data_IF_539711338189
#
_entry.id   IF_539711338189
#
_cell.length_a   1.000
_cell.length_b   1.000
_cell.length_c   1.000
_cell.angle_alpha   90.00
_cell.angle_beta   90.00
_cell.angle_gamma   90.00
#
_symmetry.space_group_name_H-M   'P 1'
#
loop_
_entity.id
_entity.type
_entity.pdbx_description
1 polymer ?
#
# COMPACT_ATOMS: atom_id res chain seq x y z
N UNK A 1 -21.44 5.79 15.83
CA UNK A 1 -20.88 5.32 14.40
C UNK A 1 -22.80 5.82 13.89
N UNK A 2 -22.34 6.31 12.47
CA UNK A 2 -23.40 6.58 11.87
C UNK A 2 -24.69 6.37 11.41
N UNK A 3 -24.83 4.57 11.45
CA UNK A 3 -25.83 3.44 11.03
C UNK A 3 -26.29 3.62 9.43
N UNK A 4 -25.50 4.68 8.67
CA UNK A 4 -25.41 4.34 7.28
C UNK A 4 -24.53 3.04 6.95
N UNK A 5 -24.99 2.13 5.68
CA UNK A 5 -24.29 1.35 5.50
C UNK A 5 -22.72 1.79 4.91
N UNK A 6 -21.72 0.98 4.97
CA UNK A 6 -20.56 1.30 5.06
C UNK A 6 -19.99 1.12 3.22
N UNK A 7 -19.87 2.17 2.87
CA UNK A 7 -19.49 2.98 1.36
C UNK A 7 -17.77 2.35 1.33
N UNK A 8 -17.63 1.14 0.77
CA UNK A 8 -16.15 0.67 0.37
C UNK A 8 -15.38 1.84 -0.05
N UNK A 9 -16.21 2.09 -1.06
CA UNK A 9 -15.17 2.70 -2.03
C UNK A 9 -14.98 4.57 -1.58
N UNK A 10 -15.28 4.75 -0.77
CA UNK A 10 -15.05 5.93 -0.11
C UNK A 10 -13.90 5.81 1.81
N UNK A 11 -13.74 4.87 1.86
CA UNK A 11 -12.68 4.24 2.77
C UNK A 11 -11.55 4.63 2.01
N UNK A 12 -10.90 5.95 3.39
CA UNK A 12 -9.61 6.28 2.73
C UNK A 12 -8.47 5.41 3.02
N UNK A 13 -7.58 5.59 2.08
CA UNK A 13 -6.27 4.36 2.04
C UNK A 13 -5.60 5.01 3.42
N UNK A 14 -5.48 4.62 4.30
CA UNK A 14 -4.30 5.60 5.03
C UNK A 14 -2.81 5.29 4.65
N UNK A 15 -2.23 6.52 5.11
CA UNK A 15 -0.82 6.72 4.82
C UNK A 15 -0.12 6.31 5.81
N UNK A 16 0.91 5.18 5.33
CA UNK A 16 1.39 4.75 6.43
C UNK A 16 2.69 4.79 6.22
N UNK A 17 3.62 5.42 7.33
CA UNK A 17 4.75 5.73 7.07
C UNK A 17 5.80 4.66 7.87
N UNK A 18 6.68 4.52 7.73
CA UNK A 18 7.89 3.85 8.52
C UNK A 18 9.16 5.02 8.71
N UNK A 19 9.23 5.56 10.09
CA UNK A 19 10.19 6.22 10.16
C UNK A 19 10.93 6.23 11.91
N UNK A 20 12.03 6.97 12.46
CA UNK A 20 12.26 6.35 13.56
C UNK A 20 11.17 6.69 14.67
N UNK A 21 10.74 7.36 14.33
CA UNK A 21 9.03 7.56 15.55
C UNK A 21 7.91 6.70 14.85
N UNK A 22 7.42 6.13 14.21
CA UNK A 22 6.36 5.39 13.17
C UNK A 22 6.64 4.21 12.39
N UNK A 23 6.35 2.88 13.38
CA UNK A 23 6.37 1.41 13.17
C UNK A 23 5.50 0.88 12.36
N UNK A 24 4.55 1.33 11.53
CA UNK A 24 3.82 0.30 10.73
C UNK A 24 4.33 -0.24 9.37
N UNK A 25 4.48 -1.61 9.97
CA UNK A 25 4.97 -2.45 8.62
C UNK A 25 4.69 -2.18 7.55
N UNK A 26 3.24 -2.05 7.03
CA UNK A 26 3.10 -1.47 5.86
C UNK A 26 3.72 -0.23 5.18
N UNK A 27 3.77 0.60 5.87
CA UNK A 27 4.01 1.80 5.54
C UNK A 27 5.35 1.93 4.00
N UNK A 28 6.91 1.05 5.20
CA UNK A 28 7.77 0.73 4.14
C UNK A 28 7.40 1.13 2.81
N UNK A 29 6.51 -0.11 2.18
CA UNK A 29 6.49 -0.16 0.43
C UNK A 29 6.30 0.81 0.23
N UNK A 30 5.11 1.87 1.17
CA UNK A 30 4.80 3.51 0.00
C UNK A 30 5.59 4.22 0.35
N UNK A 31 6.80 4.06 1.39
CA UNK A 31 7.94 5.32 1.24
C UNK A 31 8.66 5.05 0.54
N UNK A 32 9.17 3.83 0.00
CA UNK A 32 9.99 3.54 -0.94
C UNK A 32 9.43 3.58 -2.40
N UNK A 33 8.42 3.20 -2.71
CA UNK A 33 7.92 2.87 -4.01
C UNK A 33 7.15 3.75 -4.32
N UNK A 34 6.29 4.78 -3.14
CA UNK A 34 5.40 5.67 -4.00
C UNK A 34 4.26 5.04 -3.98
N UNK A 35 3.72 3.93 -3.86
CA UNK A 35 2.58 2.92 -4.19
C UNK A 35 1.98 2.76 -3.04
N UNK A 36 0.76 3.32 -3.63
CA UNK A 36 -0.27 3.21 -2.29
C UNK A 36 -1.32 2.42 -3.07
N UNK A 37 -1.58 0.81 -2.07
CA UNK A 37 -2.88 0.09 -2.42
C UNK A 37 -4.14 0.86 -2.43
N UNK A 38 -5.19 0.25 -3.18
CA UNK A 38 -6.70 1.25 -3.24
C UNK A 38 -7.27 0.22 -2.35
N UNK A 39 -8.54 0.64 -1.69
CA UNK A 39 -8.91 0.15 -0.83
C UNK A 39 -9.69 -1.25 -0.55
N UNK A 40 -9.67 -1.89 -1.76
CA UNK A 40 -9.89 -3.11 -1.86
C UNK A 40 -9.25 -3.95 -2.77
N UNK A 41 -7.84 -3.88 -3.14
CA UNK A 41 -6.83 -4.26 -3.55
C UNK A 41 -6.21 -5.28 -2.80
N UNK A 42 -6.80 -6.54 -3.15
CA UNK A 42 -6.73 -8.09 -2.32
C UNK A 42 -5.20 -8.64 -2.67
N UNK A 43 -4.92 -8.03 -4.07
CA UNK A 43 -3.42 -8.73 -4.39
C UNK A 43 -2.29 -7.83 -5.14
N UNK A 44 -1.38 -8.21 -5.10
CA UNK A 44 -0.20 -7.44 -5.54
C UNK A 44 0.38 -7.86 -6.60
N UNK A 45 1.03 -7.25 -8.21
CA UNK A 45 1.84 -7.93 -8.46
C UNK A 45 3.31 -7.49 -8.44
N UNK A 46 3.67 -8.58 -7.30
CA UNK A 46 5.62 -7.63 -6.78
C UNK A 46 6.52 -7.81 -7.77
N UNK A 47 6.00 -7.90 -9.13
CA UNK A 47 7.23 -7.76 -10.40
C UNK A 47 6.69 -5.99 -10.57
N UNK A 48 6.12 -5.45 -10.84
CA UNK A 48 6.13 -4.56 -11.02
C UNK A 48 6.04 -3.30 -9.36
N UNK A 49 5.79 -3.95 -8.08
CA UNK A 49 6.67 -3.46 -7.12
C UNK A 49 8.17 -3.71 -7.11
N UNK A 50 8.52 -4.43 -7.43
CA UNK A 50 10.41 -4.83 -7.84
C UNK A 50 10.35 -3.28 -8.52
N UNK A 51 10.15 -3.74 -9.53
CA UNK A 51 9.80 -2.39 -10.74
C UNK A 51 10.22 -0.95 -9.98
N UNK A 52 8.93 -0.65 -9.57
CA UNK A 52 8.84 0.78 -9.09
C UNK A 52 10.12 1.03 -8.17
N UNK A 53 10.49 0.25 -7.21
CA UNK A 53 11.49 -0.42 -6.04
C UNK A 53 12.87 -0.44 -6.44
N UNK A 54 12.97 -0.10 -8.16
CA UNK A 54 14.37 -0.37 -8.91
C UNK A 54 15.32 -1.45 -8.61
N UNK A 55 14.43 -2.34 -8.33
CA UNK A 55 14.76 -3.67 -7.84
C UNK A 55 14.98 -4.97 -9.02
N UNK A 56 15.89 -6.01 -9.42
CA UNK A 56 16.01 -7.16 -10.27
C UNK A 56 15.01 -7.56 -9.80
N UNK A 57 13.50 -7.58 -10.69
CA UNK A 57 12.42 -9.43 -10.74
C UNK A 57 13.19 -10.00 -12.16
N UNK A 58 13.45 -11.42 -12.14
CA UNK A 58 13.38 -12.44 -12.47
C UNK A 58 12.42 -12.40 -13.74
N UNK A 59 12.15 -12.57 -14.89
CA UNK A 59 11.57 -13.47 -15.84
C UNK A 59 11.36 -14.70 -15.39
N UNK A 60 9.90 -15.33 -16.05
CA UNK A 60 9.16 -16.07 -15.60
C UNK A 60 10.09 -17.64 -16.79
#
# INVERSE_FOLDING_TARGET
MTGEPLNWLRLPVLDRGWNDTVSSKGGFIQEVTGWKPAPLQTTVDVRQLAAAAGLYAPAL
#
